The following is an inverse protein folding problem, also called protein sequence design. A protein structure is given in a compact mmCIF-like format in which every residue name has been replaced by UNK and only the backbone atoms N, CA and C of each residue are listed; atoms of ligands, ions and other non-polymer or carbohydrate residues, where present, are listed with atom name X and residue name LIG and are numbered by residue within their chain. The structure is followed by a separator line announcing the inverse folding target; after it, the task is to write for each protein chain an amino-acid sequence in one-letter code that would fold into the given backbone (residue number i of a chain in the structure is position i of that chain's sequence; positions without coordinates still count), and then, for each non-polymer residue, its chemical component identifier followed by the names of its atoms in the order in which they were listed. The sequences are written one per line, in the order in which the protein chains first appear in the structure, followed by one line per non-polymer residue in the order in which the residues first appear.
data_IF_798506450194
#
_entry.id   IF_798506450194
#
_cell.length_a   1.000
_cell.length_b   1.000
_cell.length_c   1.000
_cell.angle_alpha   90.00
_cell.angle_beta   90.00
_cell.angle_gamma   90.00
#
_symmetry.space_group_name_H-M   'P 1'
#
loop_
_entity.id
_entity.type
_entity.pdbx_description
1 polymer ?
#
# COMPACT_ATOMS: atom_id res chain seq x y z
N UNK A 1 -43.40 -9.90 24.61
CA UNK A 1 -42.35 -9.19 25.33
C UNK A 1 -41.24 -10.00 24.11
N UNK A 2 -40.01 -9.34 23.66
CA UNK A 2 -39.97 -9.80 22.44
C UNK A 2 -38.27 -9.95 22.53
N UNK A 3 -37.34 -10.30 23.36
CA UNK A 3 -36.23 -10.34 23.21
C UNK A 3 -35.78 -10.27 21.75
N UNK A 4 -35.23 -9.41 21.72
CA UNK A 4 -34.23 -9.06 20.21
C UNK A 4 -33.04 -9.32 20.77
N UNK A 5 -32.50 -10.74 19.85
CA UNK A 5 -31.33 -11.47 20.37
C UNK A 5 -30.27 -10.46 19.56
N UNK A 6 -29.34 -10.19 19.76
CA UNK A 6 -28.26 -9.25 19.22
C UNK A 6 -27.60 -10.27 18.57
N UNK A 7 -27.71 -10.28 17.45
CA UNK A 7 -27.33 -10.90 16.20
C UNK A 7 -25.69 -10.67 16.50
N UNK A 8 -24.53 -11.38 17.03
CA UNK A 8 -23.02 -10.75 16.86
C UNK A 8 -22.78 -10.97 15.72
N UNK A 9 -22.15 -9.57 15.17
CA UNK A 9 -21.95 -9.21 13.81
C UNK A 9 -20.64 -10.48 13.77
N UNK A 10 -20.92 -11.42 12.85
CA UNK A 10 -19.57 -12.03 12.31
C UNK A 10 -18.38 -11.39 11.23
N UNK A 11 -17.04 -11.45 12.04
CA UNK A 11 -16.76 -10.91 11.27
C UNK A 11 -16.09 -10.92 9.77
N UNK A 12 -16.77 -11.47 8.86
CA UNK A 12 -17.53 -11.13 7.81
C UNK A 12 -17.29 -10.10 6.83
N UNK A 13 -17.88 -8.75 7.56
CA UNK A 13 -18.73 -7.95 7.22
C UNK A 13 -17.44 -6.80 7.73
N UNK A 14 -16.14 -6.93 8.58
CA UNK A 14 -15.33 -6.13 9.08
C UNK A 14 -14.34 -5.21 8.38
N UNK A 15 -14.24 -5.84 6.87
CA UNK A 15 -13.00 -5.31 6.18
C UNK A 15 -13.89 -5.11 4.41
N UNK A 16 -15.39 -5.12 4.36
CA UNK A 16 -16.11 -4.66 3.12
C UNK A 16 -15.36 -3.97 2.20
N UNK A 17 -15.04 -3.84 1.14
CA UNK A 17 -14.90 -3.03 0.39
C UNK A 17 -16.17 -2.63 -0.48
N UNK A 18 -16.52 -1.11 -0.41
CA UNK A 18 -17.54 -0.93 -1.39
C UNK A 18 -17.42 -1.14 -2.77
N UNK A 19 -17.95 -2.21 -3.80
CA UNK A 19 -18.64 -2.58 -5.04
C UNK A 19 -19.56 -1.89 -5.30
N UNK A 20 -19.22 -0.47 -6.40
CA UNK A 20 -20.45 0.42 -7.11
C UNK A 20 -20.18 0.70 -8.22
N UNK A 21 -20.95 0.98 -8.94
CA UNK A 21 -21.26 1.43 -10.32
C UNK A 21 -21.73 3.13 -10.36
N UNK A 22 -22.08 3.85 -9.57
CA UNK A 22 -22.70 4.88 -9.35
C UNK A 22 -21.47 6.08 -10.22
N UNK A 23 -22.18 6.64 -10.82
CA UNK A 23 -21.88 7.79 -11.69
C UNK A 23 -20.65 9.09 -10.65
N UNK A 24 -20.79 8.99 -9.46
CA UNK A 24 -20.64 10.21 -8.60
C UNK A 24 -19.12 9.36 -8.20
N UNK A 25 -18.61 8.29 -8.63
CA UNK A 25 -17.48 7.50 -7.94
C UNK A 25 -16.80 7.22 -9.69
N UNK A 26 -15.55 7.94 -9.54
CA UNK A 26 -14.47 7.51 -11.05
C UNK A 26 -14.59 6.22 -11.31
N UNK A 27 -14.22 5.99 -12.48
CA UNK A 27 -14.36 5.06 -13.32
C UNK A 27 -13.05 4.00 -12.72
N UNK A 28 -12.11 4.48 -12.33
CA UNK A 28 -10.97 3.81 -11.76
C UNK A 28 -11.33 2.99 -10.23
N UNK A 29 -12.32 3.34 -9.64
CA UNK A 29 -12.48 2.78 -8.04
C UNK A 29 -13.63 1.86 -8.40
N UNK A 30 -14.04 1.97 -9.90
CA UNK A 30 -15.33 0.94 -9.80
C UNK A 30 -14.64 -0.89 -9.98
N UNK A 31 -14.38 -1.31 -8.85
CA UNK A 31 -14.10 -2.45 -8.30
C UNK A 31 -15.05 -3.65 -8.61
N UNK A 32 -14.35 -5.21 -9.98
CA UNK A 32 -15.25 -5.80 -9.50
C UNK A 32 -14.28 -6.79 -8.51
N UNK A 33 -13.53 -6.87 -7.63
CA UNK A 33 -12.80 -7.94 -6.63
C UNK A 33 -12.13 -6.77 -5.90
N UNK A 34 -11.64 -7.89 -5.07
CA UNK A 34 -10.43 -7.28 -3.62
C UNK A 34 -9.39 -8.09 -3.52
N UNK A 35 -8.14 -7.09 -3.70
CA UNK A 35 -6.91 -8.24 -3.30
C UNK A 35 -6.34 -8.02 -1.86
N UNK A 36 -6.46 -9.32 -1.37
CA UNK A 36 -5.27 -9.00 -0.39
C UNK A 36 -4.30 -8.87 -0.32
N UNK A 37 -3.37 -8.07 0.06
CA UNK A 37 -1.85 -7.89 0.36
C UNK A 37 -0.90 -7.76 1.34
N UNK A 38 -0.37 -9.34 1.47
CA UNK A 38 -0.15 -9.40 3.29
C UNK A 38 1.79 -8.53 3.33
N UNK A 39 1.92 -8.04 4.18
CA UNK A 39 3.48 -7.23 4.13
C UNK A 39 3.57 -8.07 5.32
N UNK A 40 4.77 -8.44 5.10
CA UNK A 40 5.64 -9.26 6.38
C UNK A 40 7.18 -8.78 6.46
N UNK A 41 8.13 -8.85 7.01
CA UNK A 41 9.32 -9.41 7.72
C UNK A 41 9.90 -10.01 7.24
N UNK A 42 11.04 -10.74 7.14
CA UNK A 42 11.78 -11.23 6.52
C UNK A 42 13.45 -11.63 7.26
N UNK A 43 13.37 -12.29 8.10
CA UNK A 43 14.37 -12.80 9.08
C UNK A 43 15.76 -12.36 8.35
N UNK A 44 17.18 -11.73 8.77
CA UNK A 44 18.04 -11.27 8.13
C UNK A 44 17.93 -10.10 7.22
N UNK A 45 16.44 -9.51 6.93
CA UNK A 45 16.23 -8.17 6.02
C UNK A 45 15.62 -7.06 6.79
N UNK A 46 16.11 -6.08 5.74
CA UNK A 46 15.65 -4.93 6.47
C UNK A 46 14.77 -4.33 5.74
N UNK A 47 13.48 -3.97 6.80
CA UNK A 47 12.17 -3.97 5.74
C UNK A 47 11.19 -4.10 5.54
N UNK A 48 10.14 -4.14 4.90
CA UNK A 48 8.64 -4.89 4.55
C UNK A 48 8.99 -5.47 2.96
N UNK A 49 8.00 -6.30 3.11
CA UNK A 49 7.60 -7.01 2.08
C UNK A 49 6.25 -6.84 1.72
N UNK A 50 5.26 -6.64 0.69
CA UNK A 50 4.22 -6.54 0.47
C UNK A 50 3.94 -7.59 -0.73
N UNK A 51 3.31 -8.43 -0.42
CA UNK A 51 3.03 -9.67 -1.30
C UNK A 51 1.83 -9.42 -2.22
N UNK A 52 1.67 -10.01 -3.46
CA UNK A 52 0.41 -9.61 -4.21
C UNK A 52 -0.58 -10.28 -4.00
N UNK A 53 -0.32 -10.87 -2.90
CA UNK A 53 -1.74 -11.96 -2.73
C UNK A 53 -1.49 -12.88 -1.34
N UNK A 54 -2.33 -13.84 -1.30
CA UNK A 54 -2.33 -14.44 0.28
C UNK A 54 -1.41 -15.69 -0.04
N UNK A 55 -1.86 -16.26 -1.55
CA UNK A 55 -1.14 -17.13 -2.21
C UNK A 55 0.47 -17.23 -2.70
N UNK A 56 0.68 -15.77 -2.86
CA UNK A 56 1.75 -15.21 -3.33
C UNK A 56 3.23 -15.06 -1.99
N UNK A 57 2.38 -15.25 -0.70
CA UNK A 57 2.86 -15.08 0.79
C UNK A 57 3.35 -16.34 1.15
N UNK A 58 2.44 -17.47 1.17
CA UNK A 58 2.02 -18.71 1.06
C UNK A 58 2.88 -19.52 0.40
N UNK A 59 3.34 -19.34 -0.54
CA UNK A 59 4.31 -19.69 -1.42
C UNK A 59 5.32 -19.73 -1.51
N UNK A 60 6.16 -18.24 -1.11
CA UNK A 60 7.04 -17.84 -0.79
C UNK A 60 7.69 -18.14 0.68
N UNK A 61 6.69 -18.52 2.04
CA UNK A 61 7.22 -18.95 2.75
C UNK A 61 7.51 -20.33 3.43
N UNK A 62 6.86 -21.17 2.16
CA UNK A 62 7.01 -22.84 1.81
C UNK A 62 8.36 -22.98 1.33
N UNK A 63 9.03 -22.07 0.41
CA UNK A 63 10.17 -22.22 -0.33
C UNK A 63 11.23 -21.44 -0.07
N UNK A 64 10.75 -20.11 1.25
CA UNK A 64 11.76 -19.71 1.59
C UNK A 64 12.42 -18.93 0.52
N UNK A 65 11.82 -18.65 -0.55
CA UNK A 65 12.21 -18.01 -1.43
C UNK A 65 13.42 -19.01 -2.41
N UNK A 66 14.12 -19.85 -2.08
CA UNK A 66 14.41 -20.97 -2.74
C UNK A 66 13.77 -21.52 -4.37
N UNK A 67 13.67 -20.30 -4.86
CA UNK A 67 12.64 -20.81 -6.43
C UNK A 67 13.72 -21.24 -7.37
N UNK A 68 13.37 -22.30 -7.50
CA UNK A 68 14.01 -23.17 -8.91
C UNK A 68 13.40 -23.13 -10.19
N UNK A 69 12.02 -22.60 -10.27
CA UNK A 69 11.36 -22.47 -11.05
C UNK A 69 10.01 -21.45 -11.07
N UNK A 70 9.91 -20.49 -12.03
CA UNK A 70 9.46 -19.26 -11.94
C UNK A 70 7.89 -19.33 -12.63
N UNK A 71 7.43 -18.66 -11.63
CA UNK A 71 6.15 -19.32 -11.92
C UNK A 71 5.75 -17.79 -13.44
N UNK A 72 5.20 -17.99 -14.25
CA UNK A 72 4.34 -17.48 -14.98
C UNK A 72 3.68 -15.69 -14.54
N UNK A 73 3.15 -16.13 -13.46
CA UNK A 73 2.45 -15.11 -13.27
C UNK A 73 2.94 -13.85 -11.87
N UNK A 74 4.33 -15.17 -11.59
CA UNK A 74 4.98 -14.87 -10.51
C UNK A 74 4.94 -14.80 -9.13
N UNK A 75 3.90 -15.58 -8.94
CA UNK A 75 3.23 -16.28 -7.66
C UNK A 75 4.61 -17.06 -6.78
N UNK A 76 4.40 -16.14 -5.66
CA UNK A 76 5.61 -16.92 -4.57
C UNK A 76 6.92 -15.54 -4.44
N UNK A 77 6.01 -14.56 -5.23
CA UNK A 77 7.20 -13.75 -5.12
C UNK A 77 6.71 -12.38 -4.38
N UNK A 78 7.23 -11.26 -3.93
CA UNK A 78 6.17 -10.24 -3.60
C UNK A 78 6.96 -9.20 -4.53
N UNK A 79 5.80 -8.18 -4.43
CA UNK A 79 5.39 -7.39 -5.32
C UNK A 79 6.39 -6.18 -4.84
N UNK A 80 6.23 -5.67 -3.70
CA UNK A 80 7.74 -4.37 -3.13
C UNK A 80 8.20 -4.84 -2.13
N UNK A 81 9.48 -4.33 -1.80
CA UNK A 81 10.25 -4.28 -0.65
C UNK A 81 10.82 -2.94 -0.39
N UNK A 82 9.88 -2.52 0.53
CA UNK A 82 10.22 -1.07 1.43
C UNK A 82 11.53 -1.10 2.33
N UNK A 83 12.37 0.10 2.07
CA UNK A 83 13.23 0.09 3.21
C UNK A 83 13.90 1.48 3.32
N UNK A 84 13.82 2.02 4.74
CA UNK A 84 13.85 3.33 5.38
C UNK A 84 15.41 3.04 5.05
N UNK A 85 15.99 4.98 4.73
CA UNK A 85 16.71 4.88 4.46
C UNK A 85 17.31 5.50 5.88
N UNK A 86 19.34 5.50 5.87
CA UNK A 86 19.58 5.84 7.35
C UNK A 86 20.58 7.16 6.86
N UNK A 87 20.60 7.60 5.61
CA UNK A 87 21.73 8.48 5.38
C UNK A 87 21.23 9.84 5.56
N UNK A 88 21.38 10.29 6.81
CA UNK A 88 21.04 11.55 7.70
C UNK A 88 21.11 12.73 6.85
N UNK A 89 22.58 12.80 6.85
CA UNK A 89 23.27 14.10 6.36
C UNK A 89 22.35 14.16 4.63
N UNK A 90 22.24 13.02 3.67
CA UNK A 90 21.57 13.40 2.89
C UNK A 90 20.27 13.53 2.67
N UNK A 91 19.27 13.42 3.62
CA UNK A 91 18.04 13.68 4.06
C UNK A 91 18.11 14.85 5.01
N UNK A 92 19.08 15.42 5.50
CA UNK A 92 19.11 16.85 6.21
C UNK A 92 18.98 17.87 5.27
N UNK A 93 20.15 17.62 4.27
CA UNK A 93 20.26 18.24 2.59
C UNK A 93 18.99 18.54 1.77
N UNK A 94 18.18 17.69 1.98
CA UNK A 94 16.72 17.25 1.35
C UNK A 94 17.48 16.67 -0.23
N UNK A 95 18.60 15.72 -0.31
CA UNK A 95 19.42 15.02 -1.58
C UNK A 95 19.32 13.60 -1.70
N UNK A 96 18.84 13.04 -0.46
CA UNK A 96 18.55 11.90 -0.44
C UNK A 96 16.82 11.09 0.37
N UNK A 97 16.22 10.08 -0.16
CA UNK A 97 14.86 9.96 0.11
C UNK A 97 14.83 9.41 1.15
N UNK A 98 14.03 9.24 2.47
CA UNK A 98 13.75 8.52 3.01
C UNK A 98 13.43 7.74 3.18
N UNK A 99 12.83 6.98 2.27
CA UNK A 99 12.02 5.72 2.29
C UNK A 99 12.67 5.25 0.71
N UNK A 100 12.75 4.33 0.30
CA UNK A 100 12.77 3.41 -1.24
C UNK A 100 12.19 2.47 -1.02
N UNK A 101 11.48 2.08 -2.54
CA UNK A 101 10.20 1.37 -2.73
C UNK A 101 10.37 0.32 -3.77
N UNK A 102 11.41 -1.07 -3.65
CA UNK A 102 11.47 -1.88 -4.79
C UNK A 102 10.86 -2.01 -5.54
N UNK A 103 10.49 -2.44 -6.62
CA UNK A 103 9.62 -3.46 -7.10
C UNK A 103 10.04 -4.67 -7.84
N UNK A 104 9.62 -6.04 -7.90
CA UNK A 104 9.96 -6.92 -8.58
C UNK A 104 9.31 -7.43 -9.69
N UNK A 105 9.60 -7.68 -10.74
CA UNK A 105 9.47 -7.71 -12.28
C UNK A 105 9.76 -8.69 -12.62
N UNK A 106 8.99 -9.39 -13.21
CA UNK A 106 9.07 -11.03 -14.20
C UNK A 106 9.08 -10.58 -15.39
N UNK A 107 10.33 -10.69 -16.29
CA UNK A 107 10.70 -10.66 -17.79
C UNK A 107 11.22 -12.34 -18.40
N UNK A 108 10.74 -12.38 -19.66
CA UNK A 108 11.42 -13.44 -20.55
C UNK A 108 12.49 -12.90 -20.46
N UNK A 109 13.21 -14.53 -20.60
CA UNK A 109 15.04 -14.31 -20.81
C UNK A 109 14.97 -13.40 -21.84
N UNK A 110 14.21 -13.73 -23.14
CA UNK A 110 14.32 -13.52 -24.55
C UNK A 110 14.09 -12.13 -24.79
N UNK A 111 13.23 -11.58 -23.97
CA UNK A 111 13.29 -9.97 -23.94
C UNK A 111 14.18 -8.75 -24.00
N UNK A 112 14.38 -7.99 -24.43
CA UNK A 112 15.53 -6.58 -23.91
C UNK A 112 15.50 -6.28 -22.66
N UNK A 113 16.34 -5.88 -21.80
CA UNK A 113 15.84 -5.28 -20.03
C UNK A 113 15.48 -4.48 -20.26
N UNK A 114 14.10 -4.61 -19.29
CA UNK A 114 12.91 -3.09 -19.47
C UNK A 114 13.46 -2.28 -18.74
N UNK A 115 14.81 -2.23 -18.14
CA UNK A 115 15.41 -1.04 -16.82
C UNK A 115 16.79 -1.41 -17.27
N UNK A 116 17.91 -0.12 -17.23
CA UNK A 116 18.69 -0.42 -17.01
C UNK A 116 19.75 -0.46 -15.42
N UNK A 117 18.73 -0.09 -14.71
CA UNK A 117 19.32 -0.27 -13.47
C UNK A 117 18.65 -2.00 -13.02
N UNK A 118 18.38 -2.90 -13.10
CA UNK A 118 18.18 -3.61 -12.40
C UNK A 118 19.16 -4.84 -11.64
N UNK A 119 18.43 -5.17 -10.36
CA UNK A 119 19.49 -6.41 -9.90
C UNK A 119 18.30 -7.94 -10.35
N UNK A 120 19.33 -8.49 -11.13
CA UNK A 120 19.05 -10.12 -11.22
C UNK A 120 18.67 -11.04 -9.82
N UNK A 121 17.48 -11.66 -9.42
CA UNK A 121 17.56 -12.19 -7.96
C UNK A 121 17.43 -13.68 -8.51
N UNK A 122 17.03 -14.05 -9.39
CA UNK A 122 16.79 -15.40 -10.15
C UNK A 122 16.78 -15.21 -11.39
N UNK A 123 17.25 -16.05 -12.09
CA UNK A 123 17.23 -16.60 -13.53
C UNK A 123 16.33 -18.32 -13.88
N UNK A 124 15.54 -18.28 -14.56
CA UNK A 124 15.46 -19.89 -14.93
C UNK A 124 15.54 -20.01 -16.89
N UNK A 125 14.86 -21.23 -17.35
CA UNK A 125 14.81 -21.42 -18.97
C UNK A 125 13.80 -20.15 -19.73
N UNK A 126 13.07 -19.77 -18.57
CA UNK A 126 12.37 -18.91 -19.73
C UNK A 126 12.15 -17.58 -19.25
N UNK A 127 11.96 -17.43 -17.48
CA UNK A 127 11.88 -16.08 -16.96
C UNK A 127 13.08 -15.46 -16.09
N UNK A 128 13.40 -14.23 -16.41
CA UNK A 128 14.86 -13.45 -15.04
C UNK A 128 13.78 -12.87 -14.15
N UNK A 129 13.56 -12.77 -13.11
CA UNK A 129 13.22 -12.15 -11.97
C UNK A 129 13.95 -11.00 -11.41
N UNK A 130 13.89 -10.07 -11.58
CA UNK A 130 14.59 -8.49 -11.49
C UNK A 130 13.64 -7.69 -10.21
N UNK A 131 14.89 -6.93 -9.85
CA UNK A 131 14.05 -6.15 -8.50
C UNK A 131 14.86 -4.99 -8.99
N UNK A 132 14.27 -3.68 -8.87
CA UNK A 132 14.24 -2.73 -9.60
C UNK A 132 14.12 -1.60 -8.73
N UNK A 133 14.75 0.13 -8.83
CA UNK A 133 14.04 0.65 -7.81
C UNK A 133 12.41 1.14 -8.37
N UNK A 134 11.82 1.48 -7.71
CA UNK A 134 10.12 2.08 -8.22
C UNK A 134 9.82 3.25 -7.29
N UNK A 135 9.93 3.20 -6.30
CA UNK A 135 9.25 4.73 -6.01
C UNK A 135 10.63 4.87 -4.76
N UNK A 136 10.74 6.30 -4.77
CA UNK A 136 11.47 7.11 -3.84
C UNK A 136 10.18 8.14 -2.68
N UNK A 137 10.48 7.91 -1.47
CA UNK A 137 9.57 9.13 -0.60
C UNK A 137 10.70 9.83 -0.23
N UNK A 138 9.96 10.75 -0.44
CA UNK A 138 11.01 12.11 0.33
C UNK A 138 9.79 12.60 1.41
N UNK A 139 10.47 12.86 2.91
CA UNK A 139 9.62 13.03 3.86
C UNK A 139 10.27 15.11 4.39
N UNK A 140 9.00 15.98 4.24
CA UNK A 140 9.32 16.99 4.19
C UNK A 140 8.39 17.52 5.66
N UNK A 141 9.45 18.24 6.70
CA UNK A 141 8.80 18.13 8.08
C UNK A 141 8.15 19.49 7.99
N UNK A 142 6.67 20.01 8.44
CA UNK A 142 6.06 21.30 8.54
C UNK A 142 6.27 21.29 10.14
N UNK A 143 5.44 22.87 10.14
CA UNK A 143 4.90 23.01 11.26
C UNK A 143 3.84 22.39 12.01
N UNK A 144 2.92 22.19 11.08
CA UNK A 144 1.79 21.35 11.73
C UNK A 144 1.36 20.13 11.11
N UNK A 145 2.19 19.46 10.18
CA UNK A 145 2.03 18.51 8.93
C UNK A 145 3.53 17.85 8.82
N UNK A 146 3.61 16.84 8.63
CA UNK A 146 4.49 16.16 7.66
C UNK A 146 3.67 15.40 6.16
N UNK A 147 4.66 15.90 5.45
CA UNK A 147 4.48 15.55 3.97
C UNK A 147 5.25 14.26 3.55
N UNK A 148 4.74 13.61 2.64
CA UNK A 148 5.60 12.35 1.90
C UNK A 148 5.24 12.84 0.57
N UNK A 149 6.49 12.87 -0.33
CA UNK A 149 6.23 13.03 -1.66
C UNK A 149 6.57 11.59 -2.22
N UNK A 150 6.16 11.17 -3.22
CA UNK A 150 6.23 9.82 -4.05
C UNK A 150 6.79 10.49 -5.23
N UNK A 151 7.88 9.96 -5.73
CA UNK A 151 8.75 10.33 -6.61
C UNK A 151 8.84 8.19 -7.33
N UNK A 152 8.53 8.42 -8.72
CA UNK A 152 8.57 7.24 -9.70
C UNK A 152 9.41 7.48 -10.44
N UNK A 153 10.95 7.28 -10.54
CA UNK A 153 12.07 7.37 -11.87
C UNK A 153 11.90 6.54 -12.90
N UNK A 154 11.72 5.57 -12.42
CA UNK A 154 11.54 4.22 -13.55
C UNK A 154 10.00 4.35 -14.31
N UNK A 155 9.19 5.36 -14.46
CA UNK A 155 8.19 5.46 -15.28
C UNK A 155 8.63 6.11 -16.44
N UNK A 156 8.49 5.87 -17.61
CA UNK A 156 8.68 6.22 -19.16
C UNK A 156 7.40 7.63 -19.20
N UNK A 157 6.04 7.77 -18.32
CA UNK A 157 5.35 8.41 -18.50
C UNK A 157 5.59 9.79 -17.12
N UNK A 158 5.80 10.80 -17.24
CA UNK A 158 5.70 12.04 -16.25
C UNK A 158 5.08 11.36 -15.33
N UNK A 159 5.19 10.68 -14.19
CA UNK A 159 4.54 10.50 -12.94
C UNK A 159 3.86 12.18 -12.58
N UNK A 160 2.99 12.26 -12.47
CA UNK A 160 2.55 13.49 -11.30
C UNK A 160 3.38 12.46 -10.05
N UNK A 161 4.42 13.53 -9.28
CA UNK A 161 4.45 13.11 -7.94
C UNK A 161 3.62 13.52 -7.43
N UNK A 162 3.16 12.79 -6.18
CA UNK A 162 1.58 13.33 -5.31
C UNK A 162 2.52 12.73 -3.93
N UNK A 163 1.10 13.84 -3.11
CA UNK A 163 1.57 13.54 -1.78
C UNK A 163 0.86 13.01 -0.64
N UNK A 164 1.40 12.37 0.43
CA UNK A 164 0.59 11.80 1.32
C UNK A 164 0.60 13.30 2.80
N UNK A 165 -0.11 13.44 3.23
CA UNK A 165 -0.12 14.27 4.60
C UNK A 165 -0.17 13.94 5.59
N UNK A 166 0.57 13.95 6.81
CA UNK A 166 0.13 13.59 7.94
C UNK A 166 0.34 14.85 9.17
N UNK A 167 -0.93 14.69 9.38
CA UNK A 167 -1.06 16.24 10.56
C UNK A 167 -0.33 15.60 12.16
N UNK A 168 0.32 16.46 12.74
CA UNK A 168 0.90 16.30 13.84
C UNK A 168 0.22 15.20 15.21
N UNK A 169 -1.08 16.16 15.19
CA UNK A 169 -1.87 15.56 15.85
C UNK A 169 -2.77 14.41 15.81
N UNK A 170 -2.93 13.83 14.29
CA UNK A 170 -3.91 13.23 13.81
C UNK A 170 -2.94 11.97 13.66
N UNK A 171 -3.71 10.86 13.33
CA UNK A 171 -3.00 9.49 12.80
C UNK A 171 -3.43 9.13 11.06
N UNK A 172 -4.48 10.44 10.94
CA UNK A 172 -5.29 10.16 9.57
C UNK A 172 -4.24 10.47 8.43
N UNK A 173 -4.25 9.97 7.30
CA UNK A 173 -2.96 10.92 6.03
C UNK A 173 -3.96 10.86 4.78
N UNK A 174 -4.15 11.84 4.28
CA UNK A 174 -4.33 12.59 3.65
C UNK A 174 -3.52 12.70 1.91
N UNK A 175 -3.91 12.13 1.11
CA UNK A 175 -3.67 12.28 -0.49
C UNK A 175 -4.30 12.47 -1.61
N UNK A 176 -3.90 13.29 -2.46
CA UNK A 176 -4.08 13.72 -3.83
C UNK A 176 -3.57 12.78 -4.94
N UNK A 177 -4.19 11.99 -5.43
CA UNK A 177 -3.50 10.56 -6.84
C UNK A 177 -4.68 11.22 -7.71
N UNK A 178 -3.86 11.97 -8.49
CA UNK A 178 -4.83 12.02 -10.53
C UNK A 178 -5.93 13.01 -9.78
N UNK A 179 -5.89 13.70 -9.11
CA UNK A 179 -7.14 14.91 -9.26
C UNK A 179 -8.01 13.84 -7.85
N UNK A 180 -8.02 12.72 -7.50
CA UNK A 180 -8.81 12.18 -6.82
C UNK A 180 -8.34 12.54 -5.18
N UNK A 181 -9.48 12.73 -4.04
CA UNK A 181 -8.57 12.98 -2.60
C UNK A 181 -9.35 11.83 -2.16
N UNK A 182 -8.13 11.24 -1.46
CA UNK A 182 -8.42 9.75 -0.70
C UNK A 182 -7.94 10.00 1.14
N UNK A 183 -8.35 9.64 2.03
CA UNK A 183 -8.08 9.05 3.51
C UNK A 183 -7.65 7.81 4.07
N UNK A 184 -6.31 7.79 4.15
CA UNK A 184 -6.22 7.03 5.29
C UNK A 184 -6.70 7.17 6.47
N UNK A 185 -7.88 6.92 7.56
CA UNK A 185 -8.44 7.13 8.56
C UNK A 185 -8.49 6.11 9.32
N UNK A 186 -8.51 6.54 10.76
CA UNK A 186 -7.99 5.66 12.01
C UNK A 186 -8.39 6.20 13.03
N UNK A 187 -9.28 4.88 13.58
CA UNK A 187 -10.23 5.27 14.64
C UNK A 187 -8.85 5.35 16.04
N UNK A 188 -9.15 6.62 17.43
CA UNK A 188 -8.32 6.46 18.13
C UNK A 188 -8.20 4.90 19.04
N UNK A 189 -6.98 4.40 19.36
CA UNK A 189 -6.69 3.25 19.77
C UNK A 189 -7.06 2.07 19.23
N UNK A 190 -6.99 2.02 17.66
CA UNK A 190 -7.44 1.13 16.29
C UNK A 190 -6.01 0.75 15.76
N UNK A 191 -5.58 -0.02 15.42
CA UNK A 191 -4.53 -0.21 14.06
C UNK A 191 -4.92 -0.39 12.48
N UNK A 192 -6.25 -0.57 12.80
CA UNK A 192 -7.42 -0.47 11.30
C UNK A 192 -7.57 0.36 10.58
N UNK A 193 -6.55 1.00 9.82
CA UNK A 193 -7.20 2.32 8.63
C UNK A 193 -7.82 1.72 7.82
N UNK A 194 -8.84 2.93 7.43
CA UNK A 194 -10.14 2.68 6.05
C UNK A 194 -9.37 3.51 5.49
N UNK A 195 -8.89 3.53 3.80
CA UNK A 195 -9.16 4.04 2.67
C UNK A 195 -10.52 4.64 2.17
N UNK A 196 -9.86 5.73 2.06
CA UNK A 196 -11.92 6.45 1.83
C UNK A 196 -11.15 7.09 0.86
N UNK A 197 -12.14 7.43 -0.32
CA UNK A 197 -12.00 8.30 -1.55
C UNK A 197 -13.17 9.24 -1.00
N UNK A 198 -13.07 10.56 -1.19
CA UNK A 198 -13.61 11.73 -0.58
C UNK A 198 -13.97 12.43 -1.86
N UNK A 199 -15.07 12.16 -2.06
CA UNK A 199 -16.05 13.29 -3.03
C UNK A 199 -15.66 14.73 -2.72
N UNK A 200 -15.63 15.46 -4.05
CA UNK A 200 -15.48 16.51 -4.33
C UNK A 200 -16.45 17.56 -3.06
N UNK A 201 -17.46 17.46 -2.37
CA UNK A 201 -17.83 17.82 -1.78
C UNK A 201 -17.30 17.75 -0.22
N UNK A 202 -16.77 16.95 0.14
CA UNK A 202 -15.96 16.60 1.19
C UNK A 202 -15.01 17.62 1.31
N UNK A 203 -14.40 18.47 2.38
CA UNK A 203 -13.50 19.29 2.22
C UNK A 203 -12.13 18.54 2.23
N UNK A 204 -11.27 18.15 0.85
CA UNK A 204 -10.12 18.19 1.25
C UNK A 204 -9.25 19.20 1.63
N UNK A 205 -8.97 19.21 3.10
CA UNK A 205 -8.07 20.43 3.24
C UNK A 205 -6.81 21.06 2.91
N UNK A 206 -6.51 20.47 1.45
CA UNK A 206 -5.35 21.08 1.15
C UNK A 206 -5.75 22.37 0.06
N UNK A 207 -7.34 22.64 0.03
CA UNK A 207 -7.62 23.82 -0.21
C UNK A 207 -7.36 24.64 1.04
N UNK A 208 -6.63 26.04 0.64
CA UNK A 208 -6.00 27.23 1.19
C UNK A 208 -7.53 27.92 1.44
N UNK A 209 -8.82 28.03 1.56
CA UNK A 209 -10.41 28.28 2.27
C UNK A 209 -10.09 28.49 3.67
N UNK A 210 -9.88 29.18 4.55
CA UNK A 210 -10.13 29.24 6.09
C UNK A 210 -10.90 29.57 6.46
N UNK A 211 -11.77 29.99 5.82
CA UNK A 211 -13.11 30.37 6.35
C UNK A 211 -14.82 29.66 6.31
N UNK A 212 -14.98 29.20 7.38
CA UNK A 212 -16.46 28.52 7.44
C UNK A 212 -16.42 27.08 7.82
N UNK A 213 -15.05 26.69 8.43
CA UNK A 213 -15.42 25.18 9.35
C UNK A 213 -16.34 25.35 10.31
N UNK A 214 -17.27 25.61 10.54
CA UNK A 214 -18.07 25.56 11.87
C UNK A 214 -18.88 23.63 11.32
N UNK A 215 -18.60 22.76 12.37
CA UNK A 215 -19.43 21.68 12.44
C UNK A 215 -20.72 21.16 11.35
N UNK A 216 -20.37 20.94 10.25
CA UNK A 216 -20.82 19.70 9.78
C UNK A 216 -20.36 18.72 10.04
N UNK A 217 -21.64 18.03 10.78
CA UNK A 217 -21.50 16.09 10.63
C UNK A 217 -21.06 15.66 9.30
N UNK A 218 -20.31 15.58 8.71
CA UNK A 218 -20.42 14.82 7.33
C UNK A 218 -20.47 13.34 7.35
N UNK A 219 -22.08 13.79 6.89
CA UNK A 219 -23.05 12.23 7.17
C UNK A 219 -23.02 11.49 5.57
N UNK A 220 -22.22 11.92 4.61
CA UNK A 220 -21.41 11.40 3.65
C UNK A 220 -21.27 10.09 3.56
N UNK A 221 -21.66 9.04 2.75
CA UNK A 221 -21.43 7.30 3.13
C UNK A 221 -19.97 7.18 2.51
N UNK A 222 -18.92 7.02 3.45
CA UNK A 222 -17.44 6.85 3.07
C UNK A 222 -17.34 5.43 2.14
N UNK A 223 -17.13 6.11 0.93
CA UNK A 223 -16.54 5.06 -0.14
C UNK A 223 -15.29 4.70 0.58
N UNK A 224 -15.28 3.15 1.28
CA UNK A 224 -14.21 2.26 1.11
C UNK A 224 -13.95 1.86 -0.03
N UNK A 225 -13.03 2.11 -0.17
CA UNK A 225 -11.77 1.15 -1.52
C UNK A 225 -10.30 0.26 -0.79
N UNK A 226 -10.48 0.77 0.42
CA UNK A 226 -9.88 -0.07 0.90
C UNK A 226 -9.06 -0.18 2.22
N UNK A 227 -8.29 -1.09 3.19
CA UNK A 227 -8.47 -1.79 4.46
C UNK A 227 -6.40 -1.75 4.61
N UNK A 228 -6.01 -0.90 5.65
CA UNK A 228 -4.77 -1.79 6.59
C UNK A 228 -5.30 -2.51 7.67
N UNK A 229 -4.58 -3.71 8.00
CA UNK A 229 -5.31 -3.93 9.59
C UNK A 229 -4.16 -5.04 9.78
N UNK A 230 -3.73 -5.03 11.02
CA UNK A 230 -2.55 -5.94 11.74
C UNK A 230 -3.31 -7.12 12.17
N UNK A 231 -4.98 -7.22 12.46
CA UNK A 231 -5.40 -8.63 13.29
C UNK A 231 -5.20 -9.82 12.84
N UNK A 232 -4.48 -9.87 11.35
CA UNK A 232 -4.02 -11.19 10.72
C UNK A 232 -1.92 -11.11 11.29
N UNK A 233 -1.39 -10.51 11.76
CA UNK A 233 -0.25 -10.60 12.67
C UNK A 233 0.23 -11.70 13.09
N UNK A 234 1.40 -12.37 12.86
CA UNK A 234 2.18 -13.88 13.32
C UNK A 234 2.52 -13.13 14.30
N UNK A 235 2.45 -13.57 15.83
CA UNK A 235 3.00 -13.53 16.87
C UNK A 235 4.69 -14.64 16.97
N UNK A 236 4.55 -15.48 16.40
CA UNK A 236 5.08 -16.35 16.46
C UNK A 236 7.03 -15.89 16.14
N UNK A 237 7.99 -16.14 16.20
CA UNK A 237 9.16 -16.40 15.14
C UNK A 237 9.20 -17.11 14.18
N UNK A 238 9.28 -16.44 13.16
CA UNK A 238 9.72 -17.32 12.02
C UNK A 238 10.61 -16.80 10.86
N UNK A 239 11.02 -17.37 9.78
CA UNK A 239 12.01 -16.91 8.87
C UNK A 239 11.12 -16.07 7.88
N UNK A 240 9.66 -15.95 7.83
CA UNK A 240 9.09 -14.70 7.76
C UNK A 240 7.71 -14.49 8.53
N UNK A 241 8.00 -13.81 9.01
CA UNK A 241 6.79 -13.37 9.97
C UNK A 241 5.51 -11.79 9.16
N UNK A 242 4.58 -12.46 9.13
CA UNK A 242 3.14 -11.66 8.12
C UNK A 242 3.22 -10.48 9.69
N UNK A 243 3.38 -9.17 9.45
CA UNK A 243 2.69 -8.11 10.36
C UNK A 243 1.33 -7.82 10.00
N UNK A 244 0.89 -7.46 8.83
CA UNK A 244 0.11 -6.69 8.80
C UNK A 244 -0.96 -7.44 7.32
N UNK A 245 -2.15 -6.87 6.83
CA UNK A 245 -2.53 -7.33 5.82
C UNK A 245 -3.01 -5.56 4.72
N UNK A 246 -2.76 -5.56 3.49
CA UNK A 246 -3.40 -4.62 2.71
C UNK A 246 -4.49 -5.45 2.21
N UNK A 247 -5.74 -4.32 2.10
CA UNK A 247 -7.01 -4.87 1.89
C UNK A 247 -7.52 -4.03 0.65
N UNK A 248 -7.51 -4.40 -0.85
CA UNK A 248 -7.26 -3.02 -1.66
C UNK A 248 -8.32 -3.54 -2.80
N UNK A 249 -9.62 -2.57 -3.29
CA UNK A 249 -10.40 -2.92 -4.04
C UNK A 249 -9.82 -2.77 -5.46
N UNK A 250 -10.20 -3.03 -6.43
CA UNK A 250 -9.54 -3.53 -7.76
C UNK A 250 -10.48 -4.22 -8.77
N UNK A 251 -9.82 -3.65 -10.12
CA UNK A 251 -10.23 -4.26 -11.38
C UNK A 251 -9.44 -5.17 -11.98
N UNK A 252 -9.60 -6.37 -11.72
CA UNK A 252 -8.81 -7.54 -12.57
C UNK A 252 -9.52 -9.06 -12.64
N UNK A 253 -8.77 -9.35 -13.20
CA UNK A 253 -9.38 -10.98 -13.43
C UNK A 253 -9.06 -12.15 -11.89
N UNK A 254 -10.05 -12.93 -12.01
CA UNK A 254 -9.54 -13.27 -10.35
C UNK A 254 -8.45 -13.92 -10.03
N UNK A 255 -8.02 -14.97 -10.98
CA UNK A 255 -7.21 -16.26 -11.49
C UNK A 255 -5.64 -15.39 -11.30
N UNK A 256 -5.32 -13.75 -11.11
CA UNK A 256 -4.54 -13.07 -11.36
C UNK A 256 -3.98 -12.74 -9.51
N UNK A 257 -2.60 -13.62 -9.17
CA UNK A 257 -2.45 -13.95 -8.12
C UNK A 257 -1.14 -13.50 -7.91
N UNK A 258 -0.14 -13.48 -9.07
CA UNK A 258 1.02 -13.26 -8.55
C UNK A 258 1.07 -11.78 -9.15
N UNK A 259 2.64 -11.25 -9.71
CA UNK A 259 3.27 -9.86 -9.25
C UNK A 259 2.73 -9.38 -11.22
N UNK A 260 2.78 -10.11 -12.12
CA UNK A 260 2.31 -9.66 -13.44
C UNK A 260 1.10 -9.09 -13.55
N UNK A 261 0.03 -9.24 -12.89
CA UNK A 261 -1.42 -9.14 -13.07
C UNK A 261 -1.82 -7.51 -11.94
N UNK A 262 -1.22 -6.88 -11.08
CA UNK A 262 -1.59 -5.79 -10.01
C UNK A 262 -1.62 -5.00 -11.08
N UNK A 263 -3.04 -4.10 -10.99
CA UNK A 263 -3.29 -3.05 -11.38
C UNK A 263 -2.44 -1.91 -10.99
N UNK A 264 -2.49 -1.16 -11.97
CA UNK A 264 -1.34 0.10 -11.22
C UNK A 264 -1.74 1.16 -10.15
N UNK A 265 -3.50 1.38 -10.16
CA UNK A 265 -3.65 1.94 -8.96
C UNK A 265 -3.88 1.15 -7.53
N UNK A 266 -3.86 -0.26 -7.79
CA UNK A 266 -3.09 -1.29 -6.67
C UNK A 266 -1.95 -1.16 -6.68
N UNK A 267 -0.89 -0.66 -7.32
CA UNK A 267 0.73 -0.41 -7.40
C UNK A 267 0.95 0.59 -6.27
N UNK A 268 0.24 1.78 -6.89
CA UNK A 268 -0.21 3.16 -5.99
C UNK A 268 -0.53 3.08 -4.88
N UNK A 269 -1.65 2.81 -4.50
CA UNK A 269 -2.38 2.12 -3.27
C UNK A 269 -1.37 1.28 -2.09
N UNK A 270 -0.86 0.83 -2.78
CA UNK A 270 0.22 -0.41 -2.34
C UNK A 270 1.34 0.25 -2.07
N UNK A 271 2.35 1.40 -2.49
CA UNK A 271 3.24 2.13 -1.65
C UNK A 271 2.99 3.24 -0.59
N UNK A 272 1.31 3.42 -0.62
CA UNK A 272 0.87 3.99 0.24
C UNK A 272 0.97 3.31 1.69
N UNK A 273 0.40 2.05 1.55
CA UNK A 273 -0.26 1.35 2.65
C UNK A 273 1.51 0.67 3.58
N UNK A 274 2.21 0.52 2.10
CA UNK A 274 3.60 0.39 2.62
C UNK A 274 3.98 1.01 3.59
N UNK A 275 4.37 2.61 3.76
CA UNK A 275 4.39 3.45 4.08
C UNK A 275 3.77 3.63 5.43
N UNK A 276 2.33 3.59 5.58
CA UNK A 276 1.40 3.34 7.18
C UNK A 276 2.21 2.22 7.78
N UNK A 277 2.49 0.99 7.14
CA UNK A 277 3.06 0.24 7.72
C UNK A 277 4.41 0.71 8.45
N UNK A 278 5.26 1.30 7.93
CA UNK A 278 6.34 1.74 8.63
C UNK A 278 5.99 2.76 9.45
N UNK A 279 5.14 3.73 9.41
CA UNK A 279 4.87 4.75 10.31
C UNK A 279 4.31 4.47 11.54
N UNK A 280 3.33 3.22 11.28
CA UNK A 280 2.88 2.36 12.51
C UNK A 280 4.26 1.70 13.22
N UNK A 281 4.76 1.24 12.21
CA UNK A 281 6.39 0.58 13.22
C UNK A 281 7.33 1.57 14.09
N UNK A 282 6.92 2.79 13.21
CA UNK A 282 8.47 3.34 14.27
C UNK A 282 7.38 4.19 14.88
N UNK A 283 6.17 4.02 15.10
CA UNK A 283 5.38 4.65 16.24
C UNK A 283 5.16 4.11 17.31
N UNK A 284 4.96 2.57 17.49
CA UNK A 284 5.64 1.61 18.48
C UNK A 284 6.70 1.05 18.74
N UNK A 285 7.53 1.74 18.24
CA UNK A 285 9.32 1.80 18.97
C UNK A 285 9.16 2.85 19.80
N UNK A 286 8.89 3.92 19.56
CA UNK A 286 8.75 5.26 19.84
C UNK A 286 8.53 5.25 21.50
N UNK A 287 7.00 4.53 21.62
CA UNK A 287 6.23 4.55 23.35
C UNK A 287 6.71 3.38 23.79
#
# INVERSE_FOLDING_TARGET
MFRLVRQKLTDENHYKIEKTQRKQIPEPLHFNRERNLPIATIFGKRGFFVFPSMQSYDRFKRTNFNISVLDADGVGVPLFHIVQNYNVIGQVIGKSPNFHIFKYVLQRVQDPPLYAECKVICEDKAFRLCKIPFCEIYCQLGFLDTEYEFFYPSRSQPVKNYRMVKRHNFRDLDVCLDGMNFRWHVKVLSDHYRLMYLDENTPSNNQKNRQKQSQRKIDSPDFVLGHYTRDYSNLLPRSVAKSSNLIIGENSRHDCLGISSVPELTEMLACQGALVEYLEHIERRNN
#
